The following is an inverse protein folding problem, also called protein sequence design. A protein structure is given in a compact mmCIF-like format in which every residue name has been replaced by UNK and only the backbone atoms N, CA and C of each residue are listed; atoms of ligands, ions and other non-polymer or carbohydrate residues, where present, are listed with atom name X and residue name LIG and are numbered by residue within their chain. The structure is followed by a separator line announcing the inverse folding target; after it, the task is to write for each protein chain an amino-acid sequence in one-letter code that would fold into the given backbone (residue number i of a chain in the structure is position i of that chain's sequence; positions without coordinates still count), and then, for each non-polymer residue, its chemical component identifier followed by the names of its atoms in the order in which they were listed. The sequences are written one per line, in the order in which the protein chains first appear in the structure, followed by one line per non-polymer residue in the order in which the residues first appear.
data_IF_296034063763
#
_entry.id   IF_296034063763
#
_cell.length_a   1.000
_cell.length_b   1.000
_cell.length_c   1.000
_cell.angle_alpha   90.00
_cell.angle_beta   90.00
_cell.angle_gamma   90.00
#
_symmetry.space_group_name_H-M   'P 1'
#
loop_
_entity.id
_entity.type
_entity.pdbx_description
1 polymer ?
#
# COMPACT_ATOMS: atom_id res chain seq x y z
N UNK A 1 -20.45 17.16 2.57
CA UNK A 1 -20.03 17.00 3.72
C UNK A 1 -19.64 15.43 3.56
N UNK A 2 -20.60 14.48 2.51
CA UNK A 2 -20.67 13.10 2.32
C UNK A 2 -19.35 12.76 1.67
N UNK A 3 -19.29 13.52 0.73
CA UNK A 3 -18.30 13.35 0.04
C UNK A 3 -16.82 13.44 0.06
N UNK A 4 -16.83 14.38 1.46
CA UNK A 4 -15.80 14.62 1.73
C UNK A 4 -14.92 13.41 3.07
N UNK A 5 -16.13 12.82 3.57
CA UNK A 5 -15.48 11.61 4.04
C UNK A 5 -15.82 10.62 3.87
N UNK A 6 -16.13 10.20 2.40
CA UNK A 6 -16.09 9.37 1.59
C UNK A 6 -14.61 9.44 0.78
N UNK A 7 -14.32 10.52 0.60
CA UNK A 7 -12.44 10.96 0.21
C UNK A 7 -11.73 10.39 1.52
N UNK A 8 -11.95 10.97 2.16
CA UNK A 8 -10.94 10.85 3.55
C UNK A 8 -10.88 9.33 3.55
N UNK A 9 -11.89 8.49 3.61
CA UNK A 9 -11.67 6.56 4.05
C UNK A 9 -10.95 5.96 2.41
N UNK A 10 -11.21 6.81 1.40
CA UNK A 10 -10.60 5.82 0.34
C UNK A 10 -8.95 6.37 0.19
N UNK A 11 -8.49 7.90 0.79
CA UNK A 11 -7.30 7.88 0.87
C UNK A 11 -6.97 7.88 1.69
N UNK A 12 -7.37 7.20 3.26
CA UNK A 12 -6.86 6.31 4.44
C UNK A 12 -6.72 5.02 3.95
N UNK A 13 -7.71 4.15 3.17
CA UNK A 13 -7.51 2.72 2.37
C UNK A 13 -6.39 2.77 2.14
N UNK A 14 -6.19 3.53 0.86
CA UNK A 14 -4.87 3.25 -0.09
C UNK A 14 -3.85 3.38 0.75
N UNK A 15 -3.81 4.60 1.64
CA UNK A 15 -2.47 4.52 2.19
C UNK A 15 -2.00 3.15 3.31
N UNK A 16 -3.03 2.58 3.95
CA UNK A 16 -2.84 1.39 4.42
C UNK A 16 -2.67 0.73 3.79
N UNK A 17 -2.91 0.17 2.90
CA UNK A 17 -2.48 -0.92 1.55
C UNK A 17 -1.07 -0.76 1.51
N UNK A 18 -0.95 0.46 0.72
CA UNK A 18 0.62 0.65 0.05
C UNK A 18 1.84 0.83 1.42
N UNK A 19 1.20 0.90 2.93
CA UNK A 19 2.03 0.79 3.73
C UNK A 19 1.94 -0.12 4.36
N UNK A 20 1.00 -1.07 4.54
CA UNK A 20 0.53 -2.34 5.15
C UNK A 20 2.20 -3.24 5.06
N UNK A 21 2.64 -3.40 3.55
CA UNK A 21 4.24 -4.47 3.41
C UNK A 21 5.62 -3.36 4.43
N UNK A 22 5.27 -2.21 4.45
CA UNK A 22 6.37 -1.80 5.74
C UNK A 22 6.15 -1.98 6.65
N UNK A 23 4.87 -1.85 6.89
CA UNK A 23 4.72 -1.94 8.30
C UNK A 23 5.48 -3.66 9.34
N UNK A 24 4.99 -4.29 8.14
CA UNK A 24 5.75 -5.96 8.41
C UNK A 24 7.04 -5.80 8.56
N UNK A 25 7.87 -5.42 7.43
CA UNK A 25 8.95 -5.23 7.36
C UNK A 25 9.54 -4.64 9.06
N UNK A 26 8.87 -3.59 9.67
CA UNK A 26 9.18 -3.10 11.38
C UNK A 26 9.77 -4.08 12.28
N UNK A 27 8.34 -5.31 11.95
CA UNK A 27 8.03 -6.58 12.95
C UNK A 27 9.25 -7.16 12.31
N UNK A 28 10.02 -7.96 11.65
CA UNK A 28 10.74 -8.81 11.03
C UNK A 28 11.98 -8.35 11.49
N UNK A 29 13.27 -9.26 11.60
CA UNK A 29 14.42 -9.68 12.44
C UNK A 29 15.24 -9.18 11.21
N UNK A 30 16.13 -8.46 11.34
CA UNK A 30 16.50 -7.72 10.22
C UNK A 30 17.75 -8.82 9.76
N UNK A 31 17.96 -9.40 8.62
CA UNK A 31 18.43 -10.14 8.45
C UNK A 31 20.42 -10.32 8.67
N UNK A 32 21.23 -11.25 9.84
CA UNK A 32 22.39 -10.82 9.66
C UNK A 32 23.15 -10.92 8.32
N UNK A 33 23.82 -9.46 8.74
CA UNK A 33 24.85 -8.56 7.11
C UNK A 33 24.07 -8.18 6.06
N UNK A 34 22.84 -7.80 6.25
CA UNK A 34 22.23 -7.17 5.72
C UNK A 34 21.99 -5.44 6.49
N UNK A 35 23.14 -4.49 5.20
CA UNK A 35 23.30 -3.43 5.59
C UNK A 35 22.13 -2.56 5.06
N UNK A 36 22.51 -1.10 5.45
CA UNK A 36 21.47 -0.01 5.30
C UNK A 36 20.37 0.05 4.20
N UNK A 37 21.57 0.22 3.16
CA UNK A 37 21.14 -0.18 1.54
C UNK A 37 20.16 -1.41 1.40
N UNK A 38 20.08 -2.43 2.00
CA UNK A 38 19.37 -3.51 1.62
C UNK A 38 17.91 -3.75 2.06
N UNK A 39 17.47 -2.92 3.30
CA UNK A 39 16.47 -2.62 4.16
C UNK A 39 15.55 -1.54 3.21
N UNK A 40 16.33 -0.32 2.84
CA UNK A 40 16.44 0.70 2.11
C UNK A 40 15.60 -0.17 0.51
N UNK A 41 15.95 -1.11 0.02
CA UNK A 41 15.51 -1.32 -1.50
C UNK A 41 14.38 -1.87 -1.48
N UNK A 42 14.82 -2.82 0.38
CA UNK A 42 13.32 -3.81 0.24
C UNK A 42 11.98 -2.84 0.43
N UNK A 43 12.86 -1.75 1.30
CA UNK A 43 11.09 -0.91 1.47
C UNK A 43 10.47 -0.51 -0.01
N UNK A 44 11.67 -0.04 -0.87
CA UNK A 44 11.26 0.43 -2.08
C UNK A 44 10.12 -0.82 -2.73
N UNK A 45 10.83 -1.75 -2.71
CA UNK A 45 10.18 -2.89 -3.90
C UNK A 45 8.93 -3.22 -3.07
N UNK A 46 8.70 -3.32 -1.68
CA UNK A 46 7.08 -3.76 -1.41
C UNK A 46 6.69 -2.51 -1.50
N UNK A 47 6.51 -1.31 -1.26
CA UNK A 47 5.94 -0.28 -1.54
C UNK A 47 5.70 -0.02 -3.11
N UNK A 48 6.34 -0.41 -4.37
CA UNK A 48 6.04 -0.65 -5.02
C UNK A 48 5.52 -1.28 -6.46
N UNK A 49 5.29 -2.70 -5.28
CA UNK A 49 4.65 -3.83 -5.75
C UNK A 49 3.23 -3.45 -5.29
N UNK A 50 3.17 -2.74 -4.07
CA UNK A 50 1.65 -2.50 -3.47
C UNK A 50 0.84 -1.64 -4.23
N UNK A 51 1.66 -0.53 -4.48
CA UNK A 51 1.41 0.60 -5.78
C UNK A 51 1.10 -0.16 -6.78
N UNK A 52 1.50 -0.61 -7.54
CA UNK A 52 0.95 -1.47 -8.94
C UNK A 52 -0.05 -2.58 -8.60
N UNK A 53 0.20 -3.32 -7.43
CA UNK A 53 -0.94 -4.20 -6.97
C UNK A 53 -2.23 -2.95 -6.69
N UNK A 54 -2.70 -1.57 -6.55
CA UNK A 54 -3.76 -0.83 -6.13
C UNK A 54 -4.20 -0.69 -7.07
N UNK A 55 -3.08 -0.23 -8.66
CA UNK A 55 -3.52 -0.03 -9.76
C UNK A 55 -4.36 -1.01 -10.69
N UNK A 56 -4.20 -2.25 -10.09
CA UNK A 56 -5.29 -3.41 -10.74
C UNK A 56 -6.01 -3.25 -9.98
N UNK A 57 -6.50 -2.94 -8.88
CA UNK A 57 -7.61 -3.19 -8.00
C UNK A 57 -8.85 -1.89 -8.33
N UNK A 58 -7.83 -0.71 -8.68
CA UNK A 58 -9.20 0.18 -9.13
C UNK A 58 -9.36 0.21 -10.61
N UNK A 59 -8.63 -0.76 -11.70
CA UNK A 59 -9.36 -0.99 -12.97
C UNK A 59 -9.36 -2.49 -12.76
N UNK A 60 -9.73 -3.47 -11.82
CA UNK A 60 -10.97 -4.61 -11.43
C UNK A 60 -12.05 -3.56 -11.55
N UNK A 61 -12.99 -4.27 -12.24
CA UNK A 61 -14.63 -4.22 -12.20
C UNK A 61 -15.11 -4.72 -11.11
N UNK A 62 -15.27 -4.04 -9.80
CA UNK A 62 -16.15 -4.04 -8.71
C UNK A 62 -16.98 -3.17 -9.05
N UNK A 63 -18.48 -3.84 -9.36
CA UNK A 63 -19.51 -2.88 -10.02
C UNK A 63 -20.32 -1.84 -8.92
N UNK A 64 -19.41 -2.53 -7.47
CA UNK A 64 -19.76 -1.80 -6.72
C UNK A 64 -19.56 -0.18 -6.32
N UNK A 65 -18.07 -0.11 -6.94
CA UNK A 65 -17.48 1.29 -6.72
C UNK A 65 -17.79 1.92 -8.16
N UNK A 66 -18.76 1.33 -9.34
CA UNK A 66 -19.49 1.94 -10.12
C UNK A 66 -20.76 2.06 -10.30
N UNK A 67 -21.59 2.65 -9.54
CA UNK A 67 -22.72 2.95 -10.06
C UNK A 67 -22.47 4.42 -11.04
N UNK A 68 -23.32 4.53 -12.23
CA UNK A 68 -23.43 5.57 -12.79
C UNK A 68 -23.48 7.12 -12.00
#
# INVERSE_FOLDING_TARGET
MKAFQTAIFWISLYLLLILAPLLLLIFDEVPPGSGFWWGFSMALGFAGVAMMGMQFLLTARFRRASSP
#
